data_IF_227812611199
#
_entry.id   IF_227812611199
#
_cell.length_a   1.000
_cell.length_b   1.000
_cell.length_c   1.000
_cell.angle_alpha   90.00
_cell.angle_beta   90.00
_cell.angle_gamma   90.00
#
_symmetry.space_group_name_H-M   'P 1'
#
loop_
_entity.id
_entity.type
_entity.pdbx_description
1 polymer ?
#
# COMPACT_ATOMS: atom_id res chain seq x y z
N UNK A 1 -16.80 37.15 -2.45
CA UNK A 1 -17.18 35.61 -1.45
C UNK A 1 -15.76 34.95 -1.74
N UNK A 2 -14.83 34.58 -1.50
CA UNK A 2 -14.13 33.72 -1.44
C UNK A 2 -14.60 32.12 -2.33
N UNK A 3 -14.79 31.11 -2.82
CA UNK A 3 -14.56 29.89 -3.52
C UNK A 3 -14.20 29.24 -3.02
N UNK A 4 -13.89 28.69 -2.11
CA UNK A 4 -13.84 27.29 -1.71
C UNK A 4 -13.44 26.22 -2.44
N UNK A 5 -12.77 25.54 -3.01
CA UNK A 5 -12.96 24.23 -3.59
C UNK A 5 -12.61 23.10 -2.63
N UNK A 6 -14.07 22.59 -2.27
CA UNK A 6 -13.43 21.16 -1.10
C UNK A 6 -13.40 20.22 -2.24
N UNK A 7 -12.75 18.73 -2.29
CA UNK A 7 -12.67 17.81 -2.90
C UNK A 7 -13.58 16.64 -1.93
N UNK A 8 -14.68 16.40 -2.36
CA UNK A 8 -15.20 14.88 -1.81
C UNK A 8 -14.49 13.80 -1.43
N UNK A 9 -13.87 13.77 -0.06
CA UNK A 9 -13.30 12.13 0.20
C UNK A 9 -14.11 11.26 0.09
N UNK A 10 -13.77 10.64 -1.10
CA UNK A 10 -14.48 9.71 -1.36
C UNK A 10 -13.60 8.59 -0.63
N UNK A 11 -14.08 7.91 -0.05
CA UNK A 11 -13.21 6.72 0.43
C UNK A 11 -11.79 6.08 -0.21
N UNK A 12 -10.57 6.51 0.14
CA UNK A 12 -9.30 5.53 -0.78
C UNK A 12 -9.72 3.83 -0.46
N UNK A 13 -9.67 3.30 -1.73
CA UNK A 13 -9.66 2.45 -1.97
C UNK A 13 -8.63 1.55 -2.26
N UNK A 14 -8.00 0.80 -1.75
CA UNK A 14 -7.12 -0.28 -1.79
C UNK A 14 -7.08 -1.06 -3.46
N UNK A 15 -6.03 -0.65 -4.20
CA UNK A 15 -5.52 -1.10 -5.52
C UNK A 15 -5.38 -3.17 -5.26
N UNK A 16 -4.18 -3.03 -4.27
CA UNK A 16 -3.41 -4.25 -4.06
C UNK A 16 -2.43 -4.17 -2.82
N UNK A 17 -1.89 -5.24 -2.36
CA UNK A 17 -1.29 -5.19 -1.08
C UNK A 17 0.51 -6.05 -1.35
N UNK A 18 1.73 -5.81 -1.05
CA UNK A 18 2.25 -6.78 -1.57
C UNK A 18 3.14 -7.38 0.01
N UNK A 19 3.27 -8.64 -0.06
CA UNK A 19 3.90 -9.24 1.21
C UNK A 19 5.39 -8.71 0.54
N UNK A 20 5.94 -8.30 1.94
CA UNK A 20 7.25 -8.06 2.07
C UNK A 20 8.18 -9.10 2.21
N UNK A 21 9.60 -9.24 1.99
CA UNK A 21 10.33 -9.80 2.53
C UNK A 21 11.05 -9.59 3.43
N UNK A 22 11.55 -10.47 4.38
CA UNK A 22 11.71 -10.86 5.47
C UNK A 22 13.31 -9.67 6.20
N UNK A 23 13.87 -8.86 5.04
CA UNK A 23 14.90 -7.80 5.20
C UNK A 23 13.93 -6.41 5.77
N UNK A 24 12.88 -6.26 4.85
CA UNK A 24 11.50 -5.51 5.11
C UNK A 24 10.96 -5.47 6.72
N UNK A 25 10.65 -6.97 7.06
CA UNK A 25 9.86 -6.81 8.08
C UNK A 25 10.82 -6.45 9.52
N UNK A 26 12.27 -6.77 9.21
CA UNK A 26 13.37 -6.53 10.06
C UNK A 26 13.93 -5.02 10.31
N UNK A 27 13.36 -4.41 9.66
CA UNK A 27 13.36 -2.91 9.06
C UNK A 27 12.41 -2.18 9.82
N UNK A 28 11.70 -2.62 9.43
CA UNK A 28 10.17 -2.49 10.14
C UNK A 28 9.77 -2.42 11.82
N UNK A 29 10.41 -3.41 12.09
CA UNK A 29 10.55 -3.79 13.43
C UNK A 29 11.53 -2.71 14.33
N UNK A 30 13.11 -2.35 13.70
CA UNK A 30 13.59 -1.95 13.80
C UNK A 30 13.51 0.13 13.77
N UNK A 31 13.03 0.20 12.84
CA UNK A 31 12.78 1.59 12.49
C UNK A 31 11.26 2.07 13.01
N UNK A 32 10.75 1.11 12.96
CA UNK A 32 8.91 1.32 13.08
C UNK A 32 8.35 2.19 11.85
N UNK A 33 6.90 2.29 12.01
CA UNK A 33 6.40 1.82 10.86
C UNK A 33 6.46 2.97 9.91
N UNK A 34 6.89 4.65 10.65
CA UNK A 34 6.74 5.97 9.58
C UNK A 34 8.19 5.78 9.00
N UNK A 35 9.67 5.76 9.19
CA UNK A 35 10.63 5.27 8.95
C UNK A 35 10.41 4.54 7.90
N UNK A 36 10.47 3.14 8.68
CA UNK A 36 9.88 2.21 7.39
C UNK A 36 9.11 2.04 6.11
N UNK A 37 8.22 2.94 6.18
CA UNK A 37 7.59 3.68 5.04
C UNK A 37 8.34 4.56 4.62
N UNK A 38 9.07 5.32 4.55
CA UNK A 38 9.49 6.26 3.57
C UNK A 38 10.91 5.63 2.58
N UNK A 39 11.54 4.37 3.54
CA UNK A 39 12.07 3.49 2.81
C UNK A 39 11.55 2.49 1.63
N UNK A 40 10.41 1.95 2.42
CA UNK A 40 9.82 1.14 0.80
C UNK A 40 9.24 1.89 0.21
N UNK A 41 9.11 3.02 0.58
CA UNK A 41 8.62 4.19 -0.92
C UNK A 41 9.93 4.37 -1.78
N UNK A 42 10.51 4.32 -1.69
CA UNK A 42 12.21 4.63 -2.09
C UNK A 42 12.41 3.19 -2.95
N UNK A 43 12.42 2.44 -2.06
CA UNK A 43 13.25 0.81 -2.58
C UNK A 43 11.94 0.72 -3.70
N UNK A 44 11.37 0.55 -4.28
CA UNK A 44 9.77 0.29 -4.54
C UNK A 44 9.53 1.06 -5.62
N UNK A 45 10.39 2.10 -6.04
CA UNK A 45 9.75 3.17 -6.64
C UNK A 45 8.57 3.67 -6.92
N UNK A 46 7.88 3.72 -5.17
CA UNK A 46 6.26 3.92 -5.05
C UNK A 46 6.56 6.16 -5.00
N UNK A 47 5.43 6.50 -5.63
CA UNK A 47 5.27 8.01 -5.20
C UNK A 47 5.78 8.44 -3.49
N UNK A 48 6.04 9.06 -3.76
CA UNK A 48 6.31 9.69 -2.22
C UNK A 48 5.07 9.92 -1.64
N UNK A 49 4.15 10.63 -2.51
CA UNK A 49 3.12 11.12 -2.21
C UNK A 49 1.40 10.18 -2.29
N UNK A 50 2.03 9.03 -2.34
CA UNK A 50 0.78 7.75 -2.43
C UNK A 50 0.92 7.39 -1.02
N UNK A 51 -0.56 7.24 -0.53
CA UNK A 51 -0.68 6.95 0.31
C UNK A 51 -0.07 5.04 0.39
N UNK A 52 -0.06 4.40 1.38
CA UNK A 52 0.31 3.70 2.04
C UNK A 52 -0.16 3.05 3.27
N UNK A 53 -0.59 1.90 3.40
CA UNK A 53 -0.40 1.73 5.05
C UNK A 53 0.20 -0.01 5.03
N UNK A 54 1.20 -0.21 6.11
CA UNK A 54 1.88 -1.07 7.00
C UNK A 54 1.42 -2.46 7.70
N UNK A 55 0.58 -3.42 7.11
CA UNK A 55 0.11 -4.03 8.43
C UNK A 55 0.86 -5.21 8.65
N UNK A 56 0.85 -5.71 9.77
CA UNK A 56 1.47 -7.25 10.16
C UNK A 56 0.49 -8.37 10.12
N UNK A 57 0.20 -9.19 9.66
CA UNK A 57 -0.33 -10.36 9.02
C UNK A 57 -0.06 -11.38 9.44
N UNK A 58 -0.99 -12.56 9.81
CA UNK A 58 -0.61 -13.60 9.75
C UNK A 58 -0.77 -14.94 8.99
N UNK A 59 -0.07 -15.56 8.39
CA UNK A 59 -0.48 -16.46 7.28
C UNK A 59 -1.01 -17.97 8.00
N UNK A 60 -1.82 -18.88 7.23
CA UNK A 60 -2.24 -19.84 7.82
C UNK A 60 -1.44 -20.48 8.59
N UNK A 61 -0.14 -20.66 8.45
CA UNK A 61 1.24 -21.19 9.14
C UNK A 61 0.87 -21.27 10.58
N UNK A 62 1.13 -19.84 10.88
CA UNK A 62 0.94 -19.11 11.73
C UNK A 62 2.63 -17.84 11.56
N UNK A 63 2.62 -17.78 10.57
CA UNK A 63 4.31 -17.01 10.42
C UNK A 63 3.18 -16.09 10.29
N UNK A 64 4.17 -14.99 10.71
CA UNK A 64 4.13 -13.27 10.82
C UNK A 64 5.12 -12.45 9.66
N UNK A 65 3.88 -11.94 9.05
CA UNK A 65 4.57 -11.37 8.12
C UNK A 65 4.09 -9.67 7.77
N UNK A 66 5.19 -8.83 7.36
CA UNK A 66 4.48 -7.55 6.89
C UNK A 66 3.83 -7.79 5.39
N UNK A 67 3.09 -6.91 5.30
CA UNK A 67 2.37 -6.74 3.83
C UNK A 67 2.31 -4.64 3.67
N UNK A 68 2.44 -4.16 2.65
CA UNK A 68 2.32 -3.23 1.90
C UNK A 68 0.96 -2.92 1.29
N UNK A 69 -0.15 -2.19 1.85
CA UNK A 69 -1.62 -2.21 1.31
C UNK A 69 -1.47 -0.57 0.22
N UNK A 70 -1.47 -0.68 -0.83
CA UNK A 70 -1.30 0.47 -1.55
C UNK A 70 -2.92 0.95 -2.10
N UNK A 71 -3.11 2.20 -2.08
CA UNK A 71 -3.78 3.04 -2.27
C UNK A 71 -3.90 3.63 -3.21
N UNK A 72 -5.34 3.62 -4.26
CA UNK A 72 -5.22 4.82 -5.35
C UNK A 72 -5.03 6.37 -4.78
N UNK A 73 -4.81 6.67 -3.58
CA UNK A 73 -4.87 7.97 -3.76
C UNK A 73 -3.57 8.39 -3.41
N UNK A 74 -3.15 9.77 -3.97
CA UNK A 74 -2.04 10.69 -3.80
C UNK A 74 -2.57 12.05 -3.16
N UNK A 75 -1.51 12.17 -2.37
CA UNK A 75 -2.16 13.33 -1.52
C UNK A 75 -1.13 14.18 -0.86
N UNK A 76 -0.78 14.97 -1.01
CA UNK A 76 0.47 15.40 0.07
C UNK A 76 0.19 16.33 1.52
N UNK A 77 -1.51 15.88 1.40
CA UNK A 77 -2.06 16.49 3.00
C UNK A 77 -2.50 15.08 4.01
N UNK A 78 -2.91 15.57 5.02
CA UNK A 78 -3.24 14.08 6.23
C UNK A 78 -3.80 12.91 5.74
N UNK A 79 -3.30 11.92 6.56
CA UNK A 79 -3.83 10.58 5.50
C UNK A 79 -5.54 10.67 6.04
N UNK A 80 -6.83 10.54 5.19
CA UNK A 80 -8.18 9.92 5.74
C UNK A 80 -7.58 8.97 6.19
N UNK A 81 -8.74 8.46 7.52
CA UNK A 81 -8.69 7.38 7.86
C UNK A 81 -9.07 6.25 6.89
N UNK A 82 -8.10 5.10 7.39
CA UNK A 82 -8.26 3.84 6.18
C UNK A 82 -9.32 2.99 6.81
N UNK A 83 -10.07 2.57 6.28
CA UNK A 83 -10.75 1.64 6.31
C UNK A 83 -10.17 0.22 5.19
N UNK A 84 -9.95 -0.56 5.87
CA UNK A 84 -9.45 -1.66 4.99
C UNK A 84 -10.56 -2.48 4.55
N UNK A 85 -10.75 -2.88 3.40
CA UNK A 85 -11.93 -3.86 2.75
C UNK A 85 -11.80 -5.23 3.92
N UNK A 86 -11.98 -5.86 4.30
CA UNK A 86 -12.30 -7.37 4.67
C UNK A 86 -13.48 -8.24 4.25
N UNK A 87 -13.35 -9.34 3.82
CA UNK A 87 -14.54 -10.23 4.05
C UNK A 87 -15.55 -10.51 5.62
N UNK A 88 -16.40 -11.16 5.37
CA UNK A 88 -16.75 -11.62 6.20
C UNK A 88 -16.34 -12.53 7.23
N UNK A 89 -15.37 -13.30 6.24
CA UNK A 89 -14.36 -14.42 7.04
C UNK A 89 -13.45 -13.96 7.80
N UNK A 90 -12.57 -12.34 7.40
CA UNK A 90 -11.47 -11.45 8.05
C UNK A 90 -10.47 -11.60 6.92
N UNK A 91 -10.53 -12.33 5.49
CA UNK A 91 -9.36 -12.16 4.63
C UNK A 91 -9.46 -10.52 3.81
N UNK A 92 -8.61 -10.58 3.56
CA UNK A 92 -8.17 -8.77 2.76
C UNK A 92 -9.23 -9.14 1.20
N UNK A 93 -10.08 -8.47 1.03
CA UNK A 93 -11.13 -8.14 0.28
C UNK A 93 -10.24 -7.85 -1.27
N UNK A 94 -8.82 -7.78 -1.34
CA UNK A 94 -8.24 -7.00 -2.59
C UNK A 94 -7.14 -8.32 -2.77
N UNK A 95 -6.26 -8.50 -3.91
CA UNK A 95 -5.25 -8.73 -4.31
C UNK A 95 -3.98 -8.20 -3.17
N UNK A 96 -2.94 -9.97 -2.91
CA UNK A 96 -2.20 -9.22 -2.44
C UNK A 96 -0.97 -10.26 -3.25
N UNK A 97 0.44 -9.31 -3.69
CA UNK A 97 1.15 -9.98 -4.40
C UNK A 97 2.55 -10.43 -3.65
N UNK A 98 3.04 -11.38 -4.30
CA UNK A 98 4.45 -11.35 -3.77
C UNK A 98 5.75 -11.36 -5.45
N UNK A 99 6.44 -10.04 -4.54
CA UNK A 99 7.46 -9.45 -5.88
C UNK A 99 8.48 -10.72 -5.74
N UNK A 100 9.29 -10.44 -7.17
CA UNK A 100 10.28 -10.91 -7.46
C UNK A 100 11.78 -9.68 -7.29
N UNK A 101 12.15 -9.80 -6.02
CA UNK A 101 13.58 -8.39 -5.51
C UNK A 101 14.39 -8.53 -6.30
N UNK A 102 14.52 -9.62 -6.85
CA UNK A 102 15.95 -9.85 -7.69
C UNK A 102 15.78 -8.77 -8.82
N UNK A 103 14.68 -8.29 -9.52
CA UNK A 103 14.45 -7.48 -10.25
C UNK A 103 13.99 -6.03 -9.89
N UNK A 104 14.61 -5.06 -10.59
CA UNK A 104 14.55 -3.87 -10.58
C UNK A 104 12.54 -3.61 -10.44
N UNK A 105 11.87 -3.39 -9.50
CA UNK A 105 10.62 -3.08 -9.32
C UNK A 105 10.44 -1.48 -9.72
N UNK A 106 8.93 -1.22 -10.33
CA UNK A 106 8.64 0.28 -10.38
C UNK A 106 7.46 -0.32 -10.33
N UNK A 107 6.79 0.07 -8.86
CA UNK A 107 5.10 -0.08 -8.45
C UNK A 107 4.13 1.02 -9.40
N UNK A 108 4.80 2.26 -9.08
CA UNK A 108 4.38 3.52 -10.37
C UNK A 108 4.27 2.83 -11.86
N UNK A 109 4.79 2.27 -11.91
CA UNK A 109 5.03 1.32 -13.47
C UNK A 109 3.61 0.23 -13.49
N UNK A 110 4.01 -0.63 -12.79
CA UNK A 110 2.74 -1.49 -12.36
C UNK A 110 1.33 -0.93 -12.36
N UNK A 111 1.07 -0.22 -11.68
CA UNK A 111 -0.13 0.23 -11.74
C UNK A 111 -0.99 1.09 -12.68
N UNK A 112 0.01 1.62 -13.36
CA UNK A 112 -0.03 2.54 -14.32
C UNK A 112 -0.57 1.29 -15.73
N UNK A 113 0.17 0.11 -15.23
CA UNK A 113 -0.02 -0.75 -16.43
C UNK A 113 -1.36 -1.27 -16.47
N UNK A 114 -1.97 -1.65 -14.90
CA UNK A 114 -2.68 -2.00 -14.54
C UNK A 114 -3.92 -1.50 -14.75
N UNK A 115 -4.28 -0.10 -14.84
CA UNK A 115 -5.11 0.86 -15.13
C UNK A 115 -5.32 0.77 -16.34
N UNK A 116 -4.41 0.92 -17.15
CA UNK A 116 -4.35 0.16 -18.91
C UNK A 116 -5.48 -0.81 -19.35
N UNK A 117 -5.66 -1.51 -18.42
CA UNK A 117 -6.28 -2.97 -18.43
C UNK A 117 -7.08 -3.14 -18.14
N UNK A 118 -8.07 -2.21 -16.86
CA UNK A 118 -9.25 -1.98 -16.29
C UNK A 118 -10.05 -1.42 -17.17
N UNK A 119 -9.95 -0.34 -18.17
CA UNK A 119 -10.84 -0.18 -19.21
C UNK A 119 -12.01 -0.60 -19.43
N UNK A 120 -13.05 -0.78 -18.50
CA UNK A 120 -14.19 -1.34 -19.28
C UNK A 120 -15.57 -0.34 -19.18
#
# INVERSE_FOLDING_TARGET
MAIVKFYPKGGMKPLFALKLVDTFNKIIQELGIEKAEEIIKIALNINKNRIIDIREVEDSNGDISFIVILYDFISKYKRPKTSIPQTEEGFFDFNIYQLDFNRTIDIEKIIKDQKKYLIK
#
